data_IF_431353272223
#
_entry.id   IF_431353272223
#
_cell.length_a   1.000
_cell.length_b   1.000
_cell.length_c   1.000
_cell.angle_alpha   90.00
_cell.angle_beta   90.00
_cell.angle_gamma   90.00
#
_symmetry.space_group_name_H-M   'P 1'
#
loop_
_entity.id
_entity.type
_entity.pdbx_description
1 polymer ?
#
# COMPACT_ATOMS: atom_id res chain seq x y z
N UNK A 1 -23.54 -2.59 7.75
CA UNK A 1 -22.79 -1.40 7.81
C UNK A 1 -21.88 -1.17 6.75
N UNK A 2 -21.55 -0.42 5.70
CA UNK A 2 -20.57 -0.26 4.42
C UNK A 2 -19.09 0.22 5.27
N UNK A 3 -18.10 -0.14 5.19
CA UNK A 3 -16.56 0.24 5.28
C UNK A 3 -15.92 0.31 4.13
N UNK A 4 -14.88 0.87 4.18
CA UNK A 4 -13.82 1.13 2.94
C UNK A 4 -12.66 1.21 3.67
N UNK A 5 -12.04 -0.14 3.70
CA UNK A 5 -10.70 0.09 4.27
C UNK A 5 -9.69 -0.01 3.66
N UNK A 6 -7.94 0.47 3.96
CA UNK A 6 -7.31 0.51 3.31
C UNK A 6 -5.98 -0.08 4.10
N UNK A 7 -5.53 -1.18 3.69
CA UNK A 7 -4.13 -1.76 4.81
C UNK A 7 -3.23 -1.49 4.21
N UNK A 8 -2.14 -1.01 5.14
CA UNK A 8 -0.92 0.21 4.45
C UNK A 8 -0.01 -0.20 4.74
N UNK A 9 1.37 0.30 4.23
CA UNK A 9 2.56 -0.06 4.97
C UNK A 9 3.55 -0.30 3.68
N UNK A 10 4.85 -0.37 4.19
CA UNK A 10 5.90 -0.81 2.93
C UNK A 10 6.21 -2.14 2.63
N UNK A 11 6.39 -2.58 1.55
CA UNK A 11 6.11 -3.86 0.88
C UNK A 11 7.14 -5.07 2.23
N UNK A 12 6.65 -6.21 2.01
CA UNK A 12 6.80 -7.28 3.18
C UNK A 12 6.24 -7.09 4.32
N UNK A 13 5.63 -5.78 4.65
CA UNK A 13 5.10 -5.77 5.83
C UNK A 13 3.93 -6.44 6.37
N UNK A 14 3.56 -7.36 5.65
CA UNK A 14 2.26 -8.13 5.90
C UNK A 14 0.93 -7.83 5.77
N UNK A 15 1.17 -6.46 4.88
CA UNK A 15 -0.62 -5.98 4.18
C UNK A 15 -1.70 -7.50 3.65
N UNK A 16 -0.96 -7.65 2.54
CA UNK A 16 -1.61 -8.87 2.32
C UNK A 16 -2.20 -9.82 3.07
N UNK A 17 -1.29 -10.35 3.35
CA UNK A 17 -1.82 -11.72 4.74
C UNK A 17 -3.00 -10.90 5.78
N UNK A 18 -2.89 -9.68 6.32
CA UNK A 18 -3.60 -8.66 7.23
C UNK A 18 -4.75 -8.16 6.49
N UNK A 19 -4.86 -7.97 5.03
CA UNK A 19 -6.27 -7.40 4.39
C UNK A 19 -6.84 -8.70 3.86
N UNK A 20 -6.52 -9.74 3.58
CA UNK A 20 -6.76 -11.36 3.47
C UNK A 20 -7.56 -11.79 4.39
N UNK A 21 -7.10 -11.76 5.60
CA UNK A 21 -7.60 -12.52 7.09
C UNK A 21 -8.69 -11.15 7.50
N UNK A 22 -8.73 -10.17 7.29
CA UNK A 22 -9.52 -9.02 7.40
C UNK A 22 -10.84 -9.55 6.53
N UNK A 23 -11.02 -9.60 5.36
CA UNK A 23 -11.74 -9.68 4.53
C UNK A 23 -12.64 -11.12 4.79
N UNK A 24 -11.83 -12.21 5.30
CA UNK A 24 -12.52 -13.43 5.67
C UNK A 24 -13.31 -12.92 6.65
N UNK A 25 -12.43 -11.93 7.83
CA UNK A 25 -13.52 -11.89 9.24
C UNK A 25 -14.28 -11.47 9.10
N UNK A 26 -14.54 -10.41 8.65
CA UNK A 26 -15.59 -9.70 7.95
C UNK A 26 -16.25 -9.55 7.15
N UNK A 27 -16.28 -10.61 6.06
CA UNK A 27 -16.88 -10.90 4.69
C UNK A 27 -16.94 -9.72 4.13
N UNK A 28 -16.35 -8.66 4.33
CA UNK A 28 -16.39 -7.54 3.31
C UNK A 28 -15.39 -8.17 2.05
N UNK A 29 -15.43 -7.53 0.75
CA UNK A 29 -14.89 -8.37 -0.53
C UNK A 29 -13.52 -7.42 -0.47
N UNK A 30 -12.39 -8.44 -0.33
CA UNK A 30 -11.23 -8.04 -0.97
C UNK A 30 -10.77 -7.22 -2.25
N UNK A 31 -10.53 -6.01 -2.31
CA UNK A 31 -9.84 -5.37 -3.27
C UNK A 31 -8.18 -4.84 -3.52
N UNK A 32 -7.68 -5.21 -4.63
CA UNK A 32 -6.36 -4.63 -4.62
C UNK A 32 -6.14 -4.02 -6.33
N UNK A 33 -5.12 -3.52 -6.42
CA UNK A 33 -4.07 -3.42 -7.61
C UNK A 33 -3.17 -4.70 -7.96
N UNK A 34 -3.11 -4.65 -9.47
CA UNK A 34 -2.08 -5.77 -9.76
C UNK A 34 -1.08 -5.28 -9.08
N UNK A 35 0.17 -6.77 -9.21
CA UNK A 35 1.31 -5.96 -8.06
C UNK A 35 1.92 -5.16 -8.59
N UNK A 36 2.86 -4.37 -7.84
CA UNK A 36 3.81 -3.09 -8.62
C UNK A 36 5.12 -3.75 -9.82
N UNK A 37 4.21 -4.58 -11.04
CA UNK A 37 5.25 -5.46 -11.71
C UNK A 37 5.33 -4.48 -13.01
N UNK A 38 5.91 -5.09 -14.00
CA UNK A 38 6.42 -4.42 -15.32
C UNK A 38 5.38 -3.06 -15.91
N UNK A 39 5.78 -1.94 -16.05
CA UNK A 39 4.85 -1.28 -17.10
C UNK A 39 4.71 -2.03 -18.43
N UNK A 40 3.54 -1.23 -19.04
CA UNK A 40 3.07 -2.14 -20.42
C UNK A 40 4.17 -1.47 -21.31
N UNK A 41 4.79 -2.45 -21.73
CA UNK A 41 5.73 -2.18 -22.96
C UNK A 41 7.35 -2.57 -22.54
N UNK A 42 6.98 -2.57 -20.87
CA UNK A 42 8.49 -2.81 -20.28
C UNK A 42 8.49 -4.45 -19.99
N UNK A 43 7.92 -5.30 -20.60
CA UNK A 43 7.76 -6.69 -20.21
C UNK A 43 8.99 -7.56 -20.18
N UNK A 44 9.52 -8.25 -19.30
CA UNK A 44 11.06 -8.98 -19.30
C UNK A 44 12.18 -8.22 -18.61
N UNK A 45 12.05 -7.06 -18.42
CA UNK A 45 12.63 -6.01 -17.72
C UNK A 45 12.88 -5.56 -16.46
N UNK A 46 13.89 -5.47 -15.57
CA UNK A 46 14.09 -5.65 -14.47
C UNK A 46 13.54 -4.32 -14.23
N UNK A 47 13.23 -4.11 -12.99
CA UNK A 47 12.17 -3.46 -12.26
C UNK A 47 13.21 -1.95 -11.95
N UNK A 48 14.57 -2.21 -11.94
CA UNK A 48 15.79 -1.09 -11.92
C UNK A 48 16.19 -0.46 -13.15
N UNK A 49 15.18 -1.36 -14.46
CA UNK A 49 15.97 -0.59 -15.79
C UNK A 49 14.88 0.12 -16.67
N UNK A 50 13.71 0.44 -15.52
CA UNK A 50 12.44 1.34 -16.36
C UNK A 50 12.92 2.60 -16.73
N UNK A 51 12.30 3.49 -17.57
CA UNK A 51 12.48 4.50 -17.64
C UNK A 51 11.88 5.30 -16.72
N UNK A 52 11.75 6.70 -16.29
CA UNK A 52 11.17 7.55 -15.50
C UNK A 52 9.59 7.57 -15.85
N UNK A 53 9.56 7.88 -17.31
CA UNK A 53 7.97 7.82 -18.10
C UNK A 53 7.23 6.35 -17.85
N UNK A 54 8.16 5.20 -17.99
CA UNK A 54 7.68 4.23 -17.43
C UNK A 54 7.24 3.73 -16.24
N UNK A 55 8.03 4.31 -15.42
CA UNK A 55 7.16 4.40 -14.23
C UNK A 55 6.09 5.64 -13.37
N UNK A 56 6.06 6.67 -14.19
CA UNK A 56 4.63 7.26 -14.63
C UNK A 56 3.41 6.64 -15.00
N UNK A 57 3.61 6.20 -16.08
CA UNK A 57 2.77 5.36 -16.73
C UNK A 57 2.36 3.95 -15.44
N UNK A 58 3.13 3.23 -15.17
CA UNK A 58 2.58 2.24 -14.25
C UNK A 58 1.85 2.98 -13.19
N UNK A 59 2.42 3.82 -12.60
CA UNK A 59 1.23 5.00 -11.17
C UNK A 59 0.44 5.09 -11.86
N UNK A 60 0.04 5.36 -13.14
CA UNK A 60 -1.23 6.45 -13.29
C UNK A 60 -2.26 4.83 -14.00
N UNK A 61 -1.94 3.82 -14.49
CA UNK A 61 -2.81 2.67 -14.67
C UNK A 61 -2.89 1.80 -13.55
N UNK A 62 -1.72 1.77 -12.38
CA UNK A 62 -2.15 1.19 -11.01
C UNK A 62 -3.67 2.50 -10.18
N UNK A 63 -3.05 3.25 -10.32
CA UNK A 63 -4.38 4.17 -9.87
C UNK A 63 -5.98 4.33 -10.81
N UNK A 64 -5.76 3.78 -11.82
CA UNK A 64 -7.20 3.47 -12.28
C UNK A 64 -7.55 2.39 -12.58
N UNK A 65 -6.41 1.03 -12.23
CA UNK A 65 -7.04 -0.25 -11.43
C UNK A 65 -7.82 -0.32 -10.05
N UNK A 66 -7.30 0.41 -9.22
CA UNK A 66 -7.92 0.51 -8.07
C UNK A 66 -8.99 1.49 -7.78
N UNK A 67 -9.08 2.43 -8.86
CA UNK A 67 -10.51 3.30 -8.98
C UNK A 67 -11.51 1.88 -9.23
N UNK A 68 -11.22 1.45 -10.54
CA UNK A 68 -12.15 0.33 -10.73
C UNK A 68 -12.24 -0.70 -9.93
N UNK A 69 -11.35 -1.41 -9.08
CA UNK A 69 -11.83 -2.35 -8.26
C UNK A 69 -12.39 -1.93 -7.11
N UNK A 70 -11.97 -0.23 -6.22
CA UNK A 70 -12.75 0.26 -5.43
C UNK A 70 -14.54 0.33 -5.77
N UNK A 71 -14.28 0.69 -7.19
CA UNK A 71 -15.68 1.15 -7.66
C UNK A 71 -16.43 -0.13 -7.58
N UNK A 72 -16.17 -0.77 -8.15
CA UNK A 72 -17.04 -2.49 -7.58
C UNK A 72 -17.46 -2.58 -6.92
N UNK A 73 -17.17 -2.29 -5.63
CA UNK A 73 -17.46 -3.11 -4.61
C UNK A 73 -17.70 -1.78 -3.38
N UNK A 74 -19.31 -1.12 -3.76
CA UNK A 74 -20.06 0.05 -3.33
C UNK A 74 -20.29 -0.02 -1.87
N UNK A 75 -21.07 -0.92 -1.36
CA UNK A 75 -20.98 -1.48 -0.49
C UNK A 75 -20.12 -1.86 1.15
N UNK A 76 -19.24 -1.60 0.44
CA UNK A 76 -17.49 -2.25 1.45
C UNK A 76 -16.17 -2.24 0.98
N UNK A 77 -15.38 -2.88 1.46
CA UNK A 77 -14.82 -3.48 0.77
C UNK A 77 -12.83 -3.28 1.74
N UNK A 78 -11.88 -4.22 1.34
CA UNK A 78 -10.82 -4.12 1.99
C UNK A 78 -9.54 -3.98 1.63
N UNK A 79 -8.74 -3.14 1.10
CA UNK A 79 -8.40 -3.04 -0.10
C UNK A 79 -7.08 -3.13 0.05
N UNK A 80 -5.92 -4.07 0.08
CA UNK A 80 -4.34 -4.56 0.58
C UNK A 80 -3.87 -3.32 -0.32
N UNK A 81 -3.27 -1.81 0.01
CA UNK A 81 -2.79 -0.76 0.11
C UNK A 81 -4.29 0.17 -0.38
N UNK A 82 -3.26 1.18 -0.92
CA UNK A 82 -4.19 2.65 -1.17
C UNK A 82 -3.88 3.32 -2.35
N UNK A 83 -4.67 3.98 -2.75
CA UNK A 83 -4.44 5.04 -4.27
C UNK A 83 -3.32 5.79 -3.80
N UNK A 84 -2.77 6.24 -2.77
CA UNK A 84 -1.68 6.86 -2.23
C UNK A 84 -0.15 5.97 -1.93
N UNK A 85 -0.50 4.49 -1.78
CA UNK A 85 0.55 3.94 -2.15
C UNK A 85 1.31 4.37 -3.36
N UNK A 86 0.54 4.22 -4.47
CA UNK A 86 0.80 4.57 -6.14
C UNK A 86 1.97 5.89 -6.17
N UNK A 87 1.19 6.70 -5.63
CA UNK A 87 2.16 8.07 -5.43
C UNK A 87 3.70 7.81 -4.57
N UNK A 88 3.11 7.50 -3.73
CA UNK A 88 4.41 7.27 -2.62
C UNK A 88 5.96 6.61 -3.25
N UNK A 89 5.51 5.17 -3.93
CA UNK A 89 6.09 4.53 -4.60
C UNK A 89 6.99 5.06 -5.77
N UNK A 90 5.86 6.17 -6.66
CA UNK A 90 6.47 6.79 -7.54
C UNK A 90 7.49 7.50 -7.34
N UNK A 91 7.27 8.91 -6.54
CA UNK A 91 7.95 9.89 -5.73
C UNK A 91 9.64 9.48 -5.10
N UNK A 92 9.61 7.91 -4.11
CA UNK A 92 10.33 7.50 -4.27
C UNK A 92 11.48 6.76 -5.06
N UNK A 93 10.53 6.00 -6.01
CA UNK A 93 11.30 5.80 -6.78
C UNK A 93 12.36 6.75 -8.28
N UNK A 94 11.42 7.66 -8.00
CA UNK A 94 12.30 8.88 -8.70
C UNK A 94 13.51 9.48 -8.14
N UNK A 95 12.98 9.71 -7.03
CA UNK A 95 14.39 10.42 -6.12
C UNK A 95 15.31 9.92 -5.26
N UNK A 96 14.90 8.43 -5.16
CA UNK A 96 15.89 7.68 -4.12
C UNK A 96 16.14 6.55 -4.98
N UNK A 97 15.85 6.18 -6.06
CA UNK A 97 16.28 4.86 -7.01
C UNK A 97 15.41 3.70 -6.26
N UNK A 98 15.61 2.27 -6.45
CA UNK A 98 15.34 1.10 -5.78
C UNK A 98 16.29 0.65 -4.75
N UNK A 99 17.47 1.11 -4.55
CA UNK A 99 18.08 0.27 -3.54
C UNK A 99 19.09 1.99 -3.26
N UNK A 100 18.11 2.67 -2.33
CA UNK A 100 18.72 3.70 -1.35
C UNK A 100 19.82 3.43 -1.21
N UNK A 101 21.14 3.58 -1.20
CA UNK A 101 22.38 3.67 -0.55
C UNK A 101 22.98 4.70 0.46
N UNK A 102 22.14 5.41 0.86
CA UNK A 102 21.98 6.78 1.90
C UNK A 102 20.89 6.83 2.64
N UNK A 103 21.06 6.66 4.05
CA UNK A 103 19.66 7.30 5.01
C UNK A 103 19.20 8.64 4.95
N UNK A 104 20.13 9.76 4.07
CA UNK A 104 20.18 10.79 3.86
C UNK A 104 17.66 10.62 3.85
N UNK A 105 16.94 11.90 4.45
CA UNK A 105 15.63 12.06 4.32
C UNK A 105 15.40 12.35 2.88
N UNK A 106 14.57 12.22 2.22
CA UNK A 106 14.05 12.01 0.87
C UNK A 106 13.70 13.42 0.33
N UNK A 107 13.97 14.79 1.23
CA UNK A 107 13.94 15.74 0.93
C UNK A 107 14.88 16.79 0.80
N UNK A 108 15.96 16.52 1.62
CA UNK A 108 17.64 16.33 1.56
C UNK A 108 18.38 15.93 0.06
N UNK A 109 17.29 15.51 -0.19
CA UNK A 109 18.60 15.07 -1.78
C UNK A 109 18.35 15.14 -3.21
N UNK A 110 19.78 15.58 -3.47
CA UNK A 110 19.85 16.00 -4.79
C UNK A 110 19.04 15.57 -6.07
N UNK A 111 18.04 16.67 -6.49
CA UNK A 111 17.68 16.42 -7.69
C UNK A 111 18.25 16.92 -9.30
N UNK A 112 18.86 15.81 -9.91
CA UNK A 112 18.85 16.69 -11.55
C UNK A 112 17.38 17.33 -11.89
N UNK A 113 17.44 17.99 -12.89
CA UNK A 113 16.66 18.98 -13.74
C UNK A 113 15.60 17.65 -14.11
N UNK A 114 15.61 17.09 -14.34
CA UNK A 114 14.66 16.22 -15.24
C UNK A 114 13.64 15.66 -14.58
N UNK A 115 14.66 14.94 -13.02
CA UNK A 115 13.89 14.42 -11.64
C UNK A 115 13.41 15.53 -10.92
N UNK A 116 13.68 16.82 -10.83
CA UNK A 116 12.74 17.63 -10.58
C UNK A 116 11.54 18.22 -11.43
N UNK A 117 11.31 18.17 -12.32
CA UNK A 117 10.10 18.07 -13.27
C UNK A 117 9.33 17.23 -13.17
N UNK A 118 9.66 16.05 -13.01
CA UNK A 118 8.93 14.68 -12.97
C UNK A 118 8.28 14.72 -11.91
N UNK A 119 9.36 15.06 -10.41
CA UNK A 119 8.65 14.58 -9.16
C UNK A 119 7.57 15.80 -9.16
N UNK A 120 7.46 17.03 -9.29
CA UNK A 120 6.62 17.98 -9.43
C UNK A 120 5.65 17.64 -10.38
N UNK A 121 5.82 16.86 -11.55
CA UNK A 121 4.54 16.12 -11.91
C UNK A 121 3.74 14.91 -11.18
N UNK A 122 4.62 14.46 -10.56
CA UNK A 122 4.05 12.96 -9.58
C UNK A 122 3.68 14.02 -8.44
N UNK A 123 3.73 15.13 -7.88
CA UNK A 123 3.50 15.40 -6.66
C UNK A 123 1.88 15.85 -7.45
N UNK A 124 1.70 16.43 -8.14
CA UNK A 124 0.37 16.82 -8.82
C UNK A 124 -0.65 15.87 -8.87
N UNK A 125 -0.36 14.80 -9.41
CA UNK A 125 -0.74 13.37 -9.63
C UNK A 125 -1.16 13.03 -8.46
N UNK A 126 -0.61 13.32 -7.47
CA UNK A 126 -0.53 12.53 -5.79
C UNK A 126 -1.78 13.48 -5.10
N UNK A 127 -1.91 14.99 -5.47
CA UNK A 127 -3.08 15.60 -5.03
C UNK A 127 -4.23 14.99 -5.38
N UNK A 128 -4.59 14.49 -7.13
CA UNK A 128 -5.60 13.36 -7.12
C UNK A 128 -5.88 12.38 -6.47
N UNK A 129 -4.63 11.43 -6.41
CA UNK A 129 -4.52 10.02 -5.13
C UNK A 129 -4.91 11.05 -3.76
N UNK A 130 -4.89 11.50 -3.39
CA UNK A 130 -4.95 12.04 -1.95
C UNK A 130 -6.41 12.41 -1.66
N UNK A 131 -7.14 12.90 -3.06
CA UNK A 131 -8.18 13.40 -2.67
C UNK A 131 -9.32 12.50 -3.50
N UNK A 132 -9.29 11.42 -3.85
CA UNK A 132 -9.75 10.37 -3.89
C UNK A 132 -9.50 9.47 -2.18
N UNK A 133 -8.62 9.41 -2.26
CA UNK A 133 -8.19 8.54 -0.69
C UNK A 133 -9.25 9.46 0.39
N UNK A 134 -9.65 10.53 0.47
CA UNK A 134 -10.52 11.51 1.26
C UNK A 134 -11.62 11.18 1.19
N UNK A 135 -12.37 10.48 -0.10
CA UNK A 135 -13.44 10.34 0.03
C UNK A 135 -14.05 8.88 -0.44
N UNK A 136 -13.07 7.84 -0.44
CA UNK A 136 -12.97 6.27 -1.09
C UNK A 136 -12.93 5.84 0.70
N UNK A 137 -12.24 6.26 1.01
CA UNK A 137 -11.98 5.41 2.43
C UNK A 137 -12.27 6.28 3.66
N UNK A 138 -12.56 4.96 4.34
CA UNK A 138 -13.15 5.63 6.29
C UNK A 138 -12.36 5.22 7.10
N UNK A 139 -11.22 4.63 6.51
CA UNK A 139 -9.77 4.15 7.55
C UNK A 139 -8.87 3.29 6.87
N UNK A 140 -7.27 3.87 7.21
CA UNK A 140 -6.12 3.03 7.13
C UNK A 140 -5.96 2.54 7.93
N UNK A 141 -5.57 1.51 7.45
CA UNK A 141 -5.08 -0.01 8.58
C UNK A 141 -3.83 0.11 8.31
N UNK A 142 -2.62 0.79 9.45
CA UNK A 142 -1.12 0.54 9.09
C UNK A 142 -0.62 -0.28 9.62
N UNK A 143 0.40 -1.47 8.87
CA UNK A 143 1.18 -1.98 9.30
C UNK A 143 2.48 -1.97 8.70
N UNK A 144 3.55 -1.91 10.03
CA UNK A 144 4.91 -1.33 10.35
C UNK A 144 5.86 -1.82 9.98
N UNK A 145 6.90 -1.99 9.33
CA UNK A 145 7.80 -3.23 9.02
C UNK A 145 8.56 -3.60 10.69
N UNK A 146 8.04 -4.81 10.76
CA UNK A 146 8.81 -5.58 12.47
C UNK A 146 9.85 -6.26 12.27
N UNK A 147 10.18 -6.91 11.05
CA UNK A 147 10.63 -7.71 10.40
C UNK A 147 12.28 -7.61 9.56
N UNK A 148 12.80 -7.85 9.36
CA UNK A 148 13.63 -7.74 8.08
C UNK A 148 13.33 -8.65 7.06
N UNK A 149 13.84 -7.78 5.23
CA UNK A 149 13.13 -8.71 4.59
C UNK A 149 13.99 -9.75 4.78
N UNK A 150 13.51 -10.97 3.47
CA UNK A 150 14.03 -12.40 3.40
C UNK A 150 15.81 -11.70 2.34
N UNK A 151 16.32 -12.34 2.23
CA UNK A 151 17.31 -12.18 1.52
C UNK A 151 17.23 -12.68 -0.15
N UNK A 152 16.51 -12.85 -0.48
CA UNK A 152 16.59 -13.67 -1.56
C UNK A 152 15.48 -12.43 -2.79
N UNK A 153 16.15 -12.12 -3.70
CA UNK A 153 15.55 -11.66 -4.60
C UNK A 153 14.41 -9.97 -4.67
N UNK A 154 15.20 -9.64 -3.90
CA UNK A 154 14.15 -8.13 -2.64
C UNK A 154 14.55 -7.14 -4.12
N UNK A 155 13.22 -6.73 -4.75
CA UNK A 155 12.67 -5.37 -5.34
C UNK A 155 13.36 -4.12 -4.94
N UNK A 156 13.68 -4.05 -3.78
CA UNK A 156 14.06 -2.79 -2.95
C UNK A 156 14.88 -3.27 -1.39
N UNK A 157 15.54 -2.65 -1.23
CA UNK A 157 15.92 -2.41 0.28
C UNK A 157 15.12 -2.44 1.35
N UNK A 158 16.14 -2.31 2.57
CA UNK A 158 15.72 -1.73 3.98
C UNK A 158 15.27 -0.40 4.34
N UNK A 159 16.32 0.36 3.44
CA UNK A 159 16.52 2.14 3.47
C UNK A 159 15.03 2.35 2.49
N UNK A 160 14.45 1.80 1.45
CA UNK A 160 13.60 2.23 0.90
C UNK A 160 12.24 1.47 1.95
N UNK A 161 12.08 0.66 2.27
CA UNK A 161 11.50 -0.04 3.54
C UNK A 161 10.76 1.97 4.55
N UNK A 162 11.69 1.45 5.15
CA UNK A 162 11.73 2.69 5.87
C UNK A 162 11.51 4.35 5.02
N UNK A 163 11.85 4.69 4.32
CA UNK A 163 11.65 5.91 3.25
C UNK A 163 10.09 6.05 2.86
N UNK A 164 10.00 4.82 2.63
CA UNK A 164 8.42 4.55 1.95
C UNK A 164 7.33 4.86 2.90
N UNK A 165 7.51 4.61 4.42
CA UNK A 165 6.55 4.77 5.51
C UNK A 165 6.77 6.22 6.03
N UNK A 166 8.35 6.94 5.87
CA UNK A 166 8.22 8.06 6.30
C UNK A 166 7.70 8.99 5.47
N UNK A 167 7.37 8.70 3.85
CA UNK A 167 6.55 9.66 2.93
C UNK A 167 5.56 8.84 3.09
N UNK A 168 4.85 8.00 3.14
CA UNK A 168 3.42 7.54 3.02
C UNK A 168 2.86 7.85 4.24
N UNK A 169 2.93 7.88 5.82
CA UNK A 169 2.26 8.38 6.84
C UNK A 169 1.72 9.79 6.93
N UNK A 170 2.63 10.34 6.76
CA UNK A 170 2.37 12.09 6.37
C UNK A 170 0.85 12.36 5.27
N UNK A 171 1.57 11.62 4.31
CA UNK A 171 0.96 12.20 3.39
C UNK A 171 -0.72 11.39 2.85
N UNK A 172 -0.98 10.10 4.14
CA UNK A 172 -2.26 9.78 4.31
C UNK A 172 -2.87 9.90 5.66
N UNK A 173 -2.18 10.96 7.09
CA UNK A 173 -2.63 11.62 7.67
C UNK A 173 -3.37 13.49 6.43
N UNK A 174 -2.42 13.79 6.05
CA UNK A 174 -2.61 14.82 4.82
C UNK A 174 -4.36 14.71 4.65
N UNK A 175 -4.79 13.48 4.67
CA UNK A 175 -6.17 13.27 3.78
C UNK A 175 -7.53 13.93 4.97
N UNK A 176 -6.78 13.51 6.38
CA UNK A 176 -7.96 13.73 7.11
C UNK A 176 -8.58 11.91 7.70
N UNK A 177 -8.43 11.25 6.76
CA UNK A 177 -8.93 9.90 6.93
C UNK A 177 -7.97 9.31 8.45
N UNK A 178 -8.95 8.71 9.24
CA UNK A 178 -8.20 8.15 10.66
C UNK A 178 -7.02 7.00 9.98
N UNK A 179 -5.90 7.17 10.78
CA UNK A 179 -4.51 6.52 10.45
C UNK A 179 -4.81 5.42 11.63
N UNK A 180 -5.04 3.91 11.59
CA UNK A 180 -4.45 2.95 13.00
C UNK A 180 -3.60 1.96 12.55
N UNK A 181 -2.39 2.10 13.43
CA UNK A 181 -1.58 1.24 13.19
C UNK A 181 -1.56 -0.07 14.29
N UNK A 182 -1.49 -0.98 13.78
CA UNK A 182 -1.06 -2.38 14.47
C UNK A 182 -0.18 -3.49 14.56
N UNK A 183 0.25 -3.46 15.39
CA UNK A 183 1.43 -4.44 15.13
C UNK A 183 1.36 -6.08 15.93
N UNK A 184 2.24 -6.23 16.14
CA UNK A 184 2.89 -7.92 16.85
C UNK A 184 2.15 -9.10 14.95
N UNK A 185 1.38 -10.16 15.54
CA UNK A 185 0.97 -11.18 15.27
C UNK A 185 0.16 -10.73 13.95
N UNK A 186 -0.19 -12.60 13.73
CA UNK A 186 -1.65 -11.72 12.54
C UNK A 186 -2.84 -11.63 13.15
N UNK A 187 -3.26 -12.19 14.53
CA UNK A 187 -4.13 -12.37 15.55
C UNK A 187 -4.09 -11.10 16.22
N UNK A 188 -3.24 -10.49 16.80
CA UNK A 188 -3.00 -9.33 17.70
C UNK A 188 -3.54 -8.45 16.79
N UNK A 189 -3.04 -8.11 15.08
CA UNK A 189 -3.39 -7.50 13.96
C UNK A 189 -4.34 -6.91 13.85
N UNK A 190 -5.32 -8.42 14.13
CA UNK A 190 -6.91 -8.33 13.44
C UNK A 190 -7.39 -7.56 14.30
N UNK A 191 -7.38 -8.41 16.03
CA UNK A 191 -8.10 -8.09 16.91
C UNK A 191 -7.53 -5.95 17.02
N UNK A 192 -6.90 -6.27 16.66
CA UNK A 192 -6.51 -4.31 16.86
C UNK A 192 -6.98 -3.42 15.79
N UNK A 193 -7.50 -4.13 14.70
CA UNK A 193 -7.74 -3.33 13.48
C UNK A 193 -9.39 -3.47 13.77
N UNK A 194 -9.72 -4.46 13.73
CA UNK A 194 -10.87 -4.69 14.54
C UNK A 194 -11.64 -3.65 15.62
N UNK A 195 -10.93 -3.49 16.37
CA UNK A 195 -11.68 -2.75 17.82
C UNK A 195 -11.21 -1.42 17.21
N UNK A 196 -10.41 -1.21 16.39
CA UNK A 196 -10.30 0.54 16.12
C UNK A 196 -11.55 0.60 14.83
N UNK A 197 -11.70 0.21 14.53
CA UNK A 197 -12.53 0.05 13.36
C UNK A 197 -14.10 0.11 13.60
N UNK A 198 -14.61 0.07 15.23
CA UNK A 198 -15.41 -0.59 15.16
C UNK A 198 -16.35 -1.88 14.56
N UNK A 199 -15.73 -3.00 14.25
CA UNK A 199 -15.86 -3.86 13.73
C UNK A 199 -16.69 -5.16 14.13
N UNK A 200 -16.06 -5.18 16.03
CA UNK A 200 -16.43 -5.84 16.48
C UNK A 200 -17.33 -7.44 16.70
N UNK A 201 -18.74 -6.36 16.56
CA UNK A 201 -20.22 -7.22 15.72
C UNK A 201 -20.71 -7.78 14.69
N UNK A 202 -19.53 -6.95 13.66
CA UNK A 202 -19.69 -7.59 12.09
C UNK A 202 -18.61 -8.56 11.58
N UNK A 203 -18.15 -9.26 12.42
CA UNK A 203 -17.51 -10.04 12.48
C UNK A 203 -18.24 -11.49 11.96
N UNK A 204 -18.17 -12.59 10.82
CA UNK A 204 -18.72 -13.75 10.46
C UNK A 204 -18.34 -14.68 11.03
N UNK A 205 -16.81 -14.39 11.51
CA UNK A 205 -15.93 -15.50 11.79
C UNK A 205 -15.24 -15.64 13.47
N UNK A 206 -14.71 -16.10 14.21
CA UNK A 206 -13.63 -15.81 15.10
C UNK A 206 -12.01 -15.48 14.41
N UNK A 207 -11.25 -14.66 15.12
CA UNK A 207 -9.80 -14.22 14.47
C UNK A 207 -9.24 -15.49 14.57
N UNK A 208 -9.11 -16.67 15.04
CA UNK A 208 -8.34 -17.96 15.36
C UNK A 208 -8.67 -18.38 13.54
N UNK A 209 -9.85 -18.49 12.91
CA UNK A 209 -10.71 -19.37 12.12
C UNK A 209 -10.30 -18.13 10.73
N UNK A 210 -9.89 -16.86 11.00
CA UNK A 210 -9.80 -16.02 9.99
C UNK A 210 -8.60 -16.07 9.99
N UNK A 211 -7.51 -16.60 10.51
CA UNK A 211 -5.98 -16.85 10.53
C UNK A 211 -5.88 -18.08 9.84
N UNK A 212 -6.43 -18.83 10.72
CA UNK A 212 -6.34 -20.48 9.69
C UNK A 212 -6.66 -20.86 8.41
N UNK A 213 -7.96 -20.35 7.88
CA UNK A 213 -8.18 -19.62 6.59
C UNK A 213 -6.94 -19.02 5.35
N UNK A 214 -6.40 -17.84 6.32
CA UNK A 214 -5.15 -17.42 5.19
C UNK A 214 -4.07 -18.04 5.56
N UNK A 215 -3.63 -19.03 6.12
CA UNK A 215 -2.78 -19.41 6.71
C UNK A 215 -2.58 -20.75 5.88
N UNK A 216 -3.41 -21.71 5.83
CA UNK A 216 -3.63 -22.97 5.19
C UNK A 216 -3.30 -22.68 3.64
N UNK A 217 -2.19 -23.82 3.06
CA UNK A 217 -1.81 -23.44 2.18
C UNK A 217 -3.10 -23.90 0.85
N UNK A 218 -2.54 -23.06 -0.07
CA UNK A 218 -4.12 -23.22 -1.32
C UNK A 218 -3.82 -24.86 -1.15
N UNK A 219 -4.72 -25.46 -1.06
CA UNK A 219 -5.38 -27.18 -1.64
C UNK A 219 -5.52 -27.55 -3.02
N UNK A 220 -4.47 -26.99 -4.10
CA UNK A 220 -4.44 -27.29 -4.76
C UNK A 220 -5.16 -27.99 -5.20
#
# INVERSE_FOLDING_TARGET
MSKRIAVVGAYGSGKTTLSTALSHLTGLPRTHGSPMREPIGGEGHSVHNWTDGQLMQLTVNRYAERLLGEAAHPEGFVSDGSVVHEWTYAKLRLVAGSYPGTDVPLDDRHRSTGTAVLEAAVDDIGLLMKHHARTAYDAFVHVPVEFELAPDNRPINENFRRLSDALLLPALAATGVPVHTVTGDLADRLKQAVGHLGLAETAVMDVEEAVRLTTAPDSK
#
